data_IF_808377397905
#
_entry.id   IF_808377397905
#
_cell.length_a   1.000
_cell.length_b   1.000
_cell.length_c   1.000
_cell.angle_alpha   90.00
_cell.angle_beta   90.00
_cell.angle_gamma   90.00
#
_symmetry.space_group_name_H-M   'P 1'
#
loop_
_entity.id
_entity.type
_entity.pdbx_description
1 polymer ?
#
# COMPACT_ATOMS: atom_id res chain seq x y z
N UNK A 1 -12.44 16.39 3.68
CA UNK A 1 -12.85 15.23 3.76
C UNK A 1 -13.81 15.27 2.59
N UNK A 2 -13.51 14.14 1.76
CA UNK A 2 -13.86 13.32 0.71
C UNK A 2 -14.62 12.59 0.63
N UNK A 3 -16.14 12.25 0.87
CA UNK A 3 -16.69 11.03 1.11
C UNK A 3 -16.54 10.80 0.18
N UNK A 4 -16.25 9.05 0.48
CA UNK A 4 -15.79 8.27 -0.22
C UNK A 4 -17.07 7.26 -0.83
N UNK A 5 -17.78 7.17 -1.77
CA UNK A 5 -19.13 6.07 -2.17
C UNK A 5 -18.72 4.99 -1.86
N UNK A 6 -19.43 4.36 -0.62
CA UNK A 6 -19.37 3.12 0.18
C UNK A 6 -18.92 1.94 -1.33
N UNK A 7 -18.25 0.79 -0.85
CA UNK A 7 -17.85 -0.02 -1.73
C UNK A 7 -19.03 -0.97 -1.98
N UNK A 8 -20.39 -0.66 -1.45
CA UNK A 8 -21.48 -1.33 -1.38
C UNK A 8 -22.43 -0.36 -2.70
N UNK A 9 -22.14 0.91 -3.20
CA UNK A 9 -22.32 1.31 -4.13
C UNK A 9 -21.78 1.09 -5.39
N UNK A 10 -20.58 0.78 -5.32
CA UNK A 10 -19.60 0.51 -7.08
C UNK A 10 -20.16 -0.85 -7.61
N UNK A 11 -20.12 -0.58 -9.09
CA UNK A 11 -20.35 -1.99 -9.63
C UNK A 11 -19.03 -3.16 -9.60
N UNK A 12 -19.50 -4.68 -10.20
CA UNK A 12 -18.51 -5.38 -9.71
C UNK A 12 -17.17 -5.16 -10.99
N UNK A 13 -17.27 -4.36 -12.03
CA UNK A 13 -16.24 -3.79 -12.62
C UNK A 13 -15.49 -2.47 -11.98
N UNK A 14 -16.07 -1.21 -11.19
CA UNK A 14 -15.18 -0.29 -11.08
C UNK A 14 -14.49 -0.84 -9.51
N UNK A 15 -15.08 -2.14 -8.60
CA UNK A 15 -14.59 -3.08 -7.74
C UNK A 15 -13.07 -3.67 -8.07
N UNK A 16 -13.29 -3.94 -9.27
CA UNK A 16 -11.93 -4.43 -10.17
C UNK A 16 -11.10 -4.16 -10.37
N UNK A 17 -11.63 -2.63 -10.94
CA UNK A 17 -10.40 -1.15 -11.27
C UNK A 17 -9.78 -1.10 -10.30
N UNK A 18 -10.56 -0.62 -8.90
CA UNK A 18 -10.32 -0.54 -7.96
C UNK A 18 -9.04 -1.49 -7.25
N UNK A 19 -9.39 -2.56 -7.16
CA UNK A 19 -8.68 -3.61 -7.25
C UNK A 19 -7.06 -3.34 -7.77
N UNK A 20 -7.02 -3.58 -9.04
CA UNK A 20 -6.34 -3.36 -9.93
C UNK A 20 -5.18 -2.03 -9.75
N UNK A 21 -5.88 -0.88 -9.33
CA UNK A 21 -5.57 0.12 -9.42
C UNK A 21 -4.30 0.57 -7.92
N UNK A 22 -5.41 -0.09 -6.84
CA UNK A 22 -4.69 -0.38 -5.64
C UNK A 22 -3.54 -1.25 -5.46
N UNK A 23 -3.39 -2.47 -6.39
CA UNK A 23 -2.48 -3.52 -6.60
C UNK A 23 -0.76 -2.44 -7.56
N UNK A 24 -1.21 -1.54 -8.28
CA UNK A 24 -0.39 -1.45 -9.06
C UNK A 24 0.00 0.01 -8.02
N UNK A 25 -0.75 0.60 -7.31
CA UNK A 25 -0.10 2.01 -6.39
C UNK A 25 0.98 0.86 -5.30
N UNK A 26 0.71 -0.08 -5.04
CA UNK A 26 1.25 -0.81 -3.45
C UNK A 26 2.63 -1.57 -4.36
N UNK A 27 2.98 -1.46 -5.66
CA UNK A 27 3.87 -2.11 -6.10
C UNK A 27 4.97 -1.38 -6.72
N UNK A 28 4.38 0.09 -7.18
CA UNK A 28 5.07 1.29 -6.99
C UNK A 28 5.37 1.62 -5.83
N UNK A 29 4.67 1.69 -4.76
CA UNK A 29 4.96 2.05 -3.30
C UNK A 29 6.53 1.44 -3.20
N UNK A 30 6.25 0.22 -3.55
CA UNK A 30 7.40 -1.17 -2.86
C UNK A 30 8.49 -1.00 -3.28
N UNK A 31 8.34 -0.68 -4.64
CA UNK A 31 9.54 -0.39 -5.62
C UNK A 31 10.37 0.98 -5.16
N UNK A 32 9.66 1.80 -5.17
CA UNK A 32 10.43 3.04 -4.57
C UNK A 32 10.71 3.29 -2.87
N UNK A 33 10.14 2.28 -2.12
CA UNK A 33 10.78 1.88 -0.70
C UNK A 33 11.49 0.98 -0.89
N UNK A 34 12.03 -0.08 -1.77
CA UNK A 34 13.05 -0.93 -1.91
C UNK A 34 14.75 0.26 -2.34
N UNK A 35 14.21 1.38 -3.56
CA UNK A 35 15.16 2.16 -3.77
C UNK A 35 15.76 2.82 -2.60
N UNK A 36 14.74 3.65 -1.80
CA UNK A 36 14.76 3.72 -0.39
C UNK A 36 15.63 3.73 0.77
N UNK A 37 15.41 2.34 0.51
CA UNK A 37 16.30 1.55 1.70
C UNK A 37 17.58 1.49 1.23
N UNK A 38 17.76 1.04 -0.47
CA UNK A 38 19.03 0.97 -0.72
C UNK A 38 19.73 2.23 -0.27
N UNK A 39 19.45 3.54 -0.79
CA UNK A 39 19.63 4.61 0.29
C UNK A 39 20.12 4.81 0.91
N UNK A 40 19.17 4.60 1.96
CA UNK A 40 19.59 4.39 3.49
C UNK A 40 20.68 3.78 4.24
N UNK A 41 20.49 2.62 3.23
CA UNK A 41 21.92 1.71 3.95
C UNK A 41 23.28 1.74 3.86
N UNK A 42 23.24 2.23 2.04
CA UNK A 42 24.68 3.48 1.48
C UNK A 42 24.83 4.89 2.49
N UNK A 43 24.23 5.63 3.24
CA UNK A 43 24.06 6.45 3.64
C UNK A 43 24.74 6.49 5.20
N UNK A 44 23.79 5.01 6.05
CA UNK A 44 24.40 4.41 7.06
C UNK A 44 25.73 4.30 7.00
N UNK A 45 26.06 3.52 6.34
CA UNK A 45 27.92 2.94 6.15
C UNK A 45 28.38 3.88 5.76
N UNK A 46 28.07 5.11 4.85
CA UNK A 46 29.32 6.23 5.00
C UNK A 46 28.87 7.94 6.14
N UNK A 47 28.01 7.35 6.31
CA UNK A 47 27.77 8.72 7.59
C UNK A 47 28.13 8.01 8.90
N UNK A 48 28.64 6.51 9.22
CA UNK A 48 28.38 6.11 10.70
C UNK A 48 27.38 6.72 11.43
N UNK A 49 25.91 6.91 11.19
CA UNK A 49 24.71 7.39 11.69
C UNK A 49 24.09 6.26 11.57
N UNK A 50 23.90 5.18 13.02
CA UNK A 50 23.47 3.82 13.12
C UNK A 50 21.50 4.34 13.19
N UNK A 51 21.59 5.76 13.28
CA UNK A 51 20.02 6.41 13.38
C UNK A 51 18.99 6.08 12.12
N UNK A 52 19.57 6.43 11.13
CA UNK A 52 19.05 6.10 9.87
C UNK A 52 18.28 4.71 9.52
N UNK A 53 18.89 3.75 10.14
CA UNK A 53 17.93 1.97 10.15
C UNK A 53 16.76 2.58 10.81
N UNK A 54 16.97 2.95 11.98
CA UNK A 54 15.33 3.23 13.10
C UNK A 54 14.38 3.54 11.63
N UNK A 55 14.61 4.73 10.95
CA UNK A 55 13.71 5.61 9.68
C UNK A 55 13.48 3.99 9.20
N UNK A 56 14.09 3.17 8.90
CA UNK A 56 13.65 1.98 7.75
C UNK A 56 12.72 1.34 8.40
N UNK A 57 12.53 0.89 10.00
CA UNK A 57 12.04 -0.25 10.49
C UNK A 57 10.60 0.37 10.13
N UNK A 58 10.06 1.87 10.63
CA UNK A 58 8.98 2.51 10.79
C UNK A 58 8.36 2.65 9.62
N UNK A 59 9.09 2.68 8.58
CA UNK A 59 8.36 3.25 7.18
C UNK A 59 7.53 2.12 7.14
N UNK A 60 7.64 0.63 7.00
CA UNK A 60 6.27 -0.20 6.56
C UNK A 60 5.03 0.20 7.05
N UNK A 61 4.86 0.53 8.57
CA UNK A 61 3.69 1.41 9.14
C UNK A 61 2.66 2.24 7.78
N UNK A 62 3.23 2.75 6.98
CA UNK A 62 2.59 3.87 6.49
C UNK A 62 1.86 2.65 5.50
N UNK A 63 2.41 1.82 4.72
CA UNK A 63 1.42 0.49 3.59
C UNK A 63 -0.03 -0.02 4.56
N UNK A 64 0.21 -0.26 5.80
CA UNK A 64 -1.62 -0.49 6.88
C UNK A 64 -2.83 -0.26 5.82
N UNK A 65 -2.97 1.44 5.55
CA UNK A 65 -4.25 1.77 5.02
C UNK A 65 -4.65 0.85 3.51
N UNK A 66 -3.47 0.97 2.56
CA UNK A 66 -3.71 0.28 1.49
C UNK A 66 -4.10 -1.20 1.56
N UNK A 67 -3.38 -1.90 2.57
CA UNK A 67 -3.60 -3.66 2.82
C UNK A 67 -5.16 -3.55 3.28
N UNK A 68 -5.46 -2.63 4.29
CA UNK A 68 -6.90 -2.65 5.02
C UNK A 68 -7.92 -2.24 3.64
N UNK A 69 -7.90 -1.16 3.13
CA UNK A 69 -8.50 -0.99 1.28
C UNK A 69 -8.75 -1.87 0.63
N UNK A 70 -7.62 -2.94 0.34
CA UNK A 70 -7.29 -4.09 -0.17
C UNK A 70 -8.10 -5.00 0.47
N UNK A 71 -7.82 -5.29 1.42
CA UNK A 71 -8.73 -6.48 2.04
C UNK A 71 -10.16 -6.57 1.82
N UNK A 72 -10.78 -4.85 2.11
CA UNK A 72 -12.13 -4.50 1.90
C UNK A 72 -12.41 -4.64 0.61
N UNK A 73 -12.11 -4.11 -0.30
CA UNK A 73 -12.15 -4.35 -1.61
C UNK A 73 -12.48 -5.68 -2.43
N UNK A 74 -11.17 -6.62 -1.88
CA UNK A 74 -11.58 -8.01 -1.75
C UNK A 74 -12.98 -9.11 -1.30
N UNK A 75 -13.01 -8.77 -0.09
CA UNK A 75 -14.12 -9.18 0.32
C UNK A 75 -15.73 -8.76 0.15
N UNK A 76 -15.58 -7.48 -0.85
CA UNK A 76 -16.86 -6.98 -1.29
C UNK A 76 -17.28 -7.55 -2.83
N UNK A 77 -15.66 -7.88 -3.55
CA UNK A 77 -15.80 -8.98 -4.69
C UNK A 77 -16.26 -10.23 -4.50
N UNK A 78 -15.38 -10.89 -3.64
CA UNK A 78 -15.89 -12.33 -3.37
C UNK A 78 -17.55 -12.30 -2.43
N UNK A 79 -17.42 -11.69 -1.80
CA UNK A 79 -19.34 -11.43 -1.76
C UNK A 79 -20.46 -11.54 -3.03
N UNK A 80 -19.68 -10.73 -3.56
CA UNK A 80 -21.12 -10.64 -5.16
C UNK A 80 -20.74 -11.88 -5.89
N UNK A 81 -19.56 -12.12 -6.16
CA UNK A 81 -19.16 -13.57 -7.10
C UNK A 81 -19.60 -14.55 -6.47
N UNK A 82 -19.80 -14.83 -4.88
CA UNK A 82 -20.66 -15.96 -4.17
C UNK A 82 -22.11 -16.33 -3.80
N UNK A 83 -22.62 -15.23 -4.83
CA UNK A 83 -23.73 -15.12 -4.61
C UNK A 83 -24.77 -15.16 -5.78
#
# INVERSE_FOLDING_TARGET
>A
MKTSKPLTELTLDELNARQKSLKNIAIALGTIMLLACGILIYLSIESKKPGLLAAGIGFPMTFLPILIVLGQVRSEIKKRVSK
#
